data_IF_041837899882
#
_entry.id   IF_041837899882
#
_cell.length_a   1.000
_cell.length_b   1.000
_cell.length_c   1.000
_cell.angle_alpha   90.00
_cell.angle_beta   90.00
_cell.angle_gamma   90.00
#
_symmetry.space_group_name_H-M   'P 1'
#
loop_
_entity.id
_entity.type
_entity.pdbx_description
1 polymer ?
#
# COMPACT_ATOMS: atom_id res chain seq x y z
N UNK A 1 -4.26 -33.24 -11.16
CA UNK A 1 -3.76 -31.87 -11.44
C UNK A 1 -4.38 -30.34 -11.54
N UNK A 2 -4.33 -30.16 -10.38
CA UNK A 2 -4.63 -28.91 -10.02
C UNK A 2 -4.39 -27.42 -11.02
N UNK A 3 -5.23 -26.85 -11.60
CA UNK A 3 -4.70 -25.90 -12.67
C UNK A 3 -4.20 -24.72 -12.07
N UNK A 4 -3.34 -24.12 -12.85
CA UNK A 4 -2.03 -23.44 -12.77
C UNK A 4 -2.97 -21.88 -12.15
N UNK A 5 -3.93 -21.79 -12.96
CA UNK A 5 -4.68 -20.46 -13.10
C UNK A 5 -5.32 -20.46 -11.97
N UNK A 6 -5.15 -21.25 -10.66
CA UNK A 6 -6.12 -20.96 -9.18
C UNK A 6 -4.70 -20.02 -8.23
N UNK A 7 -3.50 -20.07 -8.38
CA UNK A 7 -2.50 -19.54 -8.02
C UNK A 7 -2.58 -17.78 -8.37
N UNK A 8 -2.60 -17.02 -9.51
CA UNK A 8 -2.81 -15.96 -9.14
C UNK A 8 -4.25 -15.18 -8.48
N UNK A 9 -4.67 -15.87 -8.37
CA UNK A 9 -6.06 -15.12 -7.46
C UNK A 9 -6.14 -15.23 -6.33
N UNK A 10 -5.21 -16.34 -5.64
CA UNK A 10 -4.74 -16.76 -4.27
C UNK A 10 -4.05 -15.17 -3.24
N UNK A 11 -2.75 -14.96 -3.68
CA UNK A 11 -2.16 -13.96 -3.52
C UNK A 11 -3.09 -12.59 -3.16
N UNK A 12 -3.84 -11.80 -4.05
CA UNK A 12 -4.62 -11.10 -3.89
C UNK A 12 -5.43 -10.70 -2.36
N UNK A 13 -6.36 -11.81 -2.86
CA UNK A 13 -7.55 -12.30 -1.86
C UNK A 13 -7.19 -12.31 0.15
N UNK A 14 -5.64 -12.61 0.09
CA UNK A 14 -4.86 -13.25 1.50
C UNK A 14 -4.86 -11.40 2.07
N UNK A 15 -4.81 -10.19 1.85
CA UNK A 15 -4.23 -9.31 1.93
C UNK A 15 -5.02 -8.21 2.73
N UNK A 16 -6.06 -8.78 1.98
CA UNK A 16 -7.70 -7.80 1.96
C UNK A 16 -8.43 -8.45 3.38
N UNK A 17 -8.35 -9.82 3.40
CA UNK A 17 -9.16 -10.74 4.27
C UNK A 17 -8.14 -9.98 5.82
N UNK A 18 -8.38 -8.80 6.24
CA UNK A 18 -7.85 -8.98 7.56
C UNK A 18 -9.27 -9.32 8.73
N UNK A 19 -8.51 -10.94 8.97
CA UNK A 19 -9.67 -11.60 9.66
C UNK A 19 -9.67 -11.24 11.05
N UNK A 20 -11.18 -11.02 11.11
CA UNK A 20 -11.52 -9.48 12.74
C UNK A 20 -10.50 -10.46 14.04
N UNK A 21 -9.77 -9.80 14.69
CA UNK A 21 -9.02 -10.30 15.33
C UNK A 21 -10.05 -10.50 16.43
N UNK A 22 -10.60 -12.03 16.64
CA UNK A 22 -10.70 -12.84 17.62
C UNK A 22 -10.15 -12.56 18.79
N UNK A 23 -10.67 -12.09 19.86
CA UNK A 23 -9.53 -11.56 21.40
C UNK A 23 -9.50 -13.08 21.95
N UNK A 24 -8.38 -13.30 21.45
CA UNK A 24 -7.58 -14.75 22.04
C UNK A 24 -7.72 -14.81 23.51
N UNK A 25 -8.59 -15.56 24.06
CA UNK A 25 -8.73 -15.94 25.77
C UNK A 25 -6.99 -15.90 26.19
N UNK A 26 -6.89 -15.79 27.17
CA UNK A 26 -5.23 -15.94 27.67
C UNK A 26 -5.35 -17.15 28.03
N UNK A 27 -4.99 -18.47 27.57
CA UNK A 27 -4.25 -19.84 27.81
C UNK A 27 -3.04 -19.68 28.49
N UNK A 28 -2.91 -19.44 29.41
CA UNK A 28 -1.57 -19.94 30.72
C UNK A 28 -1.42 -21.69 30.62
N UNK A 29 -0.40 -21.75 29.35
CA UNK A 29 0.48 -23.10 29.83
C UNK A 29 1.75 -23.00 29.25
N UNK A 30 2.70 -22.79 30.20
CA UNK A 30 2.83 -23.71 30.92
C UNK A 30 4.48 -24.74 30.19
N UNK A 31 5.56 -24.36 30.89
CA UNK A 31 7.00 -24.92 31.55
C UNK A 31 7.51 -24.88 29.50
N UNK A 32 8.50 -23.81 29.15
CA UNK A 32 9.19 -23.87 28.16
C UNK A 32 10.24 -25.09 28.06
N UNK A 33 10.38 -25.86 27.25
CA UNK A 33 11.34 -26.73 26.84
C UNK A 33 12.15 -25.93 25.85
N UNK A 34 13.24 -25.54 26.76
CA UNK A 34 14.66 -24.95 26.80
C UNK A 34 14.94 -26.11 25.36
N UNK A 35 14.83 -26.24 24.08
CA UNK A 35 15.52 -26.70 22.66
C UNK A 35 17.07 -26.33 22.68
N UNK A 36 17.79 -27.17 23.71
CA UNK A 36 19.31 -27.00 24.01
C UNK A 36 20.25 -27.47 22.42
N UNK A 37 20.49 -26.84 21.68
CA UNK A 37 20.79 -26.81 19.90
C UNK A 37 22.14 -26.87 20.81
N UNK A 38 22.80 -28.42 20.94
CA UNK A 38 24.35 -28.68 20.64
C UNK A 38 24.68 -28.76 19.99
N UNK A 39 25.46 -27.21 19.27
CA UNK A 39 26.76 -27.37 18.09
C UNK A 39 26.96 -27.61 16.83
N UNK A 40 25.45 -26.99 16.78
CA UNK A 40 25.26 -26.74 14.76
C UNK A 40 25.39 -25.50 14.59
N UNK A 41 25.93 -25.14 13.34
CA UNK A 41 25.80 -23.93 12.46
C UNK A 41 24.65 -23.71 12.61
N UNK A 42 24.70 -21.88 12.92
CA UNK A 42 23.50 -21.20 12.83
C UNK A 42 23.17 -20.91 11.34
N UNK A 43 22.69 -21.92 10.76
CA UNK A 43 22.06 -21.82 9.30
C UNK A 43 21.48 -20.38 9.75
N UNK A 44 22.43 -19.84 8.45
CA UNK A 44 22.00 -18.35 8.56
C UNK A 44 20.18 -18.37 7.75
N UNK A 45 19.17 -18.13 8.51
CA UNK A 45 17.58 -17.99 8.10
C UNK A 45 17.76 -16.92 7.21
N UNK A 46 17.54 -17.63 5.35
CA UNK A 46 18.04 -17.13 4.46
C UNK A 46 16.69 -15.98 4.54
N UNK A 47 16.55 -15.02 3.96
CA UNK A 47 15.55 -14.00 3.96
C UNK A 47 14.18 -14.85 2.36
N UNK A 48 13.08 -14.75 2.99
CA UNK A 48 12.18 -15.52 2.59
C UNK A 48 12.58 -14.59 0.98
N UNK A 49 11.99 -15.50 -0.04
CA UNK A 49 11.87 -14.81 -1.23
C UNK A 49 10.64 -13.80 -1.74
N UNK A 50 10.86 -12.48 -2.41
CA UNK A 50 9.66 -11.78 -2.29
C UNK A 50 8.58 -12.86 -3.40
N UNK A 51 7.38 -12.27 -3.22
CA UNK A 51 5.99 -13.00 -3.56
C UNK A 51 5.50 -14.05 -2.85
N UNK A 52 6.16 -14.86 -2.23
CA UNK A 52 6.25 -16.10 -1.04
C UNK A 52 5.40 -15.84 0.00
N UNK A 53 4.00 -16.68 0.20
CA UNK A 53 3.96 -16.37 1.46
C UNK A 53 4.70 -16.13 2.69
N UNK A 54 5.40 -16.69 2.95
CA UNK A 54 6.51 -16.58 3.85
C UNK A 54 6.84 -15.03 3.85
N UNK A 55 7.54 -14.54 2.69
CA UNK A 55 7.84 -12.92 2.59
C UNK A 55 6.54 -12.20 2.78
N UNK A 56 5.58 -12.76 2.52
CA UNK A 56 3.88 -11.90 2.81
C UNK A 56 4.11 -12.07 4.71
N UNK A 57 4.08 -13.07 5.18
CA UNK A 57 4.24 -13.25 6.51
C UNK A 57 5.20 -12.23 7.67
N UNK A 58 6.11 -12.50 7.02
CA UNK A 58 7.23 -11.30 7.18
C UNK A 58 7.12 -10.35 6.76
N UNK A 59 6.73 -10.23 6.26
CA UNK A 59 6.27 -8.20 6.19
C UNK A 59 5.01 -7.71 6.80
N UNK A 60 4.10 -8.94 7.55
CA UNK A 60 3.30 -8.81 8.58
C UNK A 60 3.73 -8.65 10.22
N UNK A 61 4.84 -9.23 10.04
CA UNK A 61 5.51 -9.62 11.22
C UNK A 61 6.17 -8.01 11.99
N UNK A 62 7.23 -7.92 11.00
CA UNK A 62 7.91 -6.75 10.82
C UNK A 62 6.64 -5.16 11.03
N UNK A 63 5.52 -5.35 9.92
CA UNK A 63 4.55 -4.04 10.59
C UNK A 63 3.91 -4.47 11.91
N UNK A 64 3.66 -5.94 12.38
CA UNK A 64 3.54 -5.97 13.97
C UNK A 64 4.48 -5.47 14.66
N UNK A 65 5.40 -5.65 14.46
CA UNK A 65 6.66 -4.73 15.54
C UNK A 65 6.87 -3.45 15.59
N UNK A 66 6.93 -2.48 14.40
CA UNK A 66 6.40 -1.20 14.04
C UNK A 66 4.91 -1.11 14.55
N UNK A 67 3.91 -1.46 14.76
CA UNK A 67 2.81 -0.67 15.52
C UNK A 67 2.79 -0.88 16.59
N UNK A 68 3.67 -1.83 17.12
CA UNK A 68 4.00 -1.90 18.69
C UNK A 68 5.07 -0.91 19.58
N UNK A 69 6.08 -0.66 18.52
CA UNK A 69 6.70 0.55 19.08
C UNK A 69 6.14 1.76 18.49
N UNK A 70 5.56 2.17 17.72
CA UNK A 70 4.52 3.23 17.30
C UNK A 70 3.39 3.03 18.71
N UNK A 71 2.63 2.19 19.11
CA UNK A 71 1.80 2.65 19.50
C UNK A 71 2.42 2.85 21.70
N UNK A 72 3.80 2.78 21.33
CA UNK A 72 4.80 3.47 23.03
C UNK A 72 4.28 5.15 22.94
N UNK A 73 4.28 5.65 24.56
CA UNK A 73 3.85 6.49 24.58
C UNK A 73 5.10 7.52 23.92
N UNK A 74 5.44 9.02 23.68
CA UNK A 74 6.03 9.86 23.61
C UNK A 74 7.33 9.71 24.23
N UNK A 75 9.00 9.23 24.23
CA UNK A 75 9.53 9.51 25.66
C UNK A 75 10.31 7.54 25.72
N UNK A 76 9.03 7.44 25.58
CA UNK A 76 9.24 5.21 25.91
C UNK A 76 9.77 4.91 24.36
N UNK A 77 9.16 5.43 23.40
CA UNK A 77 9.36 5.30 21.78
C UNK A 77 10.87 4.78 21.68
N UNK A 78 11.50 4.26 21.08
CA UNK A 78 12.64 4.09 20.45
C UNK A 78 13.01 4.39 18.63
N UNK A 79 13.00 5.65 18.70
CA UNK A 79 12.58 6.71 17.00
C UNK A 79 13.71 5.92 16.23
N UNK A 80 15.27 5.22 16.54
CA UNK A 80 15.78 4.42 15.42
C UNK A 80 15.00 2.80 15.13
N UNK A 81 14.78 2.58 16.10
CA UNK A 81 13.55 1.01 16.20
C UNK A 81 12.95 1.89 15.55
N UNK A 82 12.03 2.41 15.25
CA UNK A 82 11.03 2.98 14.49
C UNK A 82 11.19 3.17 13.47
N UNK A 83 12.26 3.93 12.78
CA UNK A 83 12.82 4.33 11.66
C UNK A 83 13.47 2.54 10.94
N UNK A 84 14.26 2.07 11.78
CA UNK A 84 15.08 0.19 11.35
C UNK A 84 13.40 -0.54 10.73
N UNK A 85 12.40 -0.46 11.77
CA UNK A 85 11.19 -1.20 11.17
C UNK A 85 10.51 -1.10 10.09
N UNK A 86 10.45 0.65 9.99
CA UNK A 86 9.83 0.98 8.72
C UNK A 86 10.67 0.74 7.78
N UNK A 87 11.84 0.80 7.55
CA UNK A 87 12.66 0.88 6.31
C UNK A 87 12.89 -0.63 5.81
N UNK A 88 12.81 -1.59 7.01
CA UNK A 88 12.64 -3.06 6.20
C UNK A 88 11.38 -3.85 6.06
N UNK A 89 10.34 -2.76 6.69
CA UNK A 89 9.03 -3.16 6.36
C UNK A 89 8.50 -2.81 4.65
N UNK A 90 9.05 -1.92 4.60
CA UNK A 90 9.04 -1.07 3.33
C UNK A 90 9.71 -2.07 2.14
N UNK A 91 10.91 -2.28 2.59
CA UNK A 91 11.68 -3.02 1.61
C UNK A 91 11.06 -4.40 1.68
N UNK A 92 10.13 -5.14 2.78
CA UNK A 92 9.42 -6.67 2.35
C UNK A 92 8.42 -6.00 1.61
N UNK A 93 7.45 -4.68 1.78
CA UNK A 93 6.71 -4.95 1.07
C UNK A 93 6.77 -4.46 -0.78
N UNK A 94 7.69 -3.77 -0.70
CA UNK A 94 8.27 -3.74 -2.60
C UNK A 94 8.58 -4.63 -2.86
N UNK A 95 9.41 -5.38 -2.67
CA UNK A 95 9.83 -6.80 -3.14
C UNK A 95 8.33 -6.94 -3.63
N UNK A 96 7.65 -7.78 -2.44
CA UNK A 96 6.68 -8.44 -2.82
C UNK A 96 5.09 -7.82 -3.82
N UNK A 97 5.46 -6.43 -4.06
CA UNK A 97 4.37 -5.70 -4.80
C UNK A 97 4.82 -6.06 -6.19
N UNK A 98 6.06 -5.71 -6.53
CA UNK A 98 7.07 -6.17 -7.45
C UNK A 98 6.78 -7.56 -7.92
N UNK A 99 6.64 -8.72 -7.39
CA UNK A 99 5.97 -9.90 -7.69
C UNK A 99 4.73 -9.88 -8.26
N UNK A 100 3.85 -9.02 -7.49
CA UNK A 100 2.22 -8.94 -7.69
C UNK A 100 2.22 -8.52 -9.14
N UNK A 101 2.70 -7.23 -9.21
CA UNK A 101 2.66 -6.55 -10.62
C UNK A 101 2.79 -7.41 -11.90
N UNK A 102 4.08 -8.06 -11.82
CA UNK A 102 4.11 -8.78 -12.88
C UNK A 102 3.24 -10.11 -13.15
N UNK A 103 3.39 -10.63 -11.75
CA UNK A 103 1.81 -11.54 -12.15
C UNK A 103 0.87 -10.91 -12.61
N UNK A 104 -0.05 -9.69 -12.35
CA UNK A 104 -0.98 -8.80 -13.05
C UNK A 104 -0.69 -8.89 -14.29
N UNK A 105 0.19 -8.31 -14.83
CA UNK A 105 0.78 -7.98 -16.29
C UNK A 105 0.24 -9.25 -16.84
N UNK A 106 1.82 -10.54 -16.64
CA UNK A 106 0.90 -11.76 -17.22
C UNK A 106 -0.40 -12.55 -16.86
N UNK A 107 -0.99 -12.17 -15.90
CA UNK A 107 -2.44 -12.34 -15.81
C UNK A 107 -3.33 -11.39 -16.76
N UNK A 108 -2.67 -10.29 -17.00
CA UNK A 108 -3.92 -9.68 -17.70
C UNK A 108 -3.98 -9.92 -19.66
N UNK A 109 -2.38 -9.60 -19.79
CA UNK A 109 -1.88 -10.53 -20.93
C UNK A 109 -2.75 -12.35 -21.55
N UNK A 110 -2.63 -12.47 -20.68
CA UNK A 110 -2.85 -14.04 -20.90
C UNK A 110 -4.92 -13.74 -20.88
N UNK A 111 -5.56 -12.86 -20.73
CA UNK A 111 -7.32 -12.79 -20.87
C UNK A 111 -7.19 -12.03 -21.95
N UNK A 112 -6.26 -11.28 -22.75
CA UNK A 112 -6.47 -10.73 -24.10
C UNK A 112 -6.09 -11.28 -25.02
N UNK A 113 -5.32 -12.11 -25.60
CA UNK A 113 -4.99 -13.58 -25.81
C UNK A 113 -6.06 -14.30 -26.29
N UNK A 114 -6.70 -13.96 -27.21
CA UNK A 114 -7.79 -15.28 -27.78
C UNK A 114 -7.16 -16.62 -28.00
N UNK A 115 -7.17 -17.44 -26.95
CA UNK A 115 -6.60 -18.99 -27.12
C UNK A 115 -5.33 -19.15 -26.35
N UNK A 116 -4.68 -18.01 -25.64
CA UNK A 116 -3.92 -18.57 -24.48
C UNK A 116 -4.31 -18.86 -23.50
N UNK A 117 -5.71 -18.09 -23.15
CA UNK A 117 -6.42 -18.96 -22.03
C UNK A 117 -7.87 -20.14 -22.19
N UNK A 118 -6.99 -20.88 -23.75
CA UNK A 118 -7.75 -22.29 -23.61
C UNK A 118 -8.06 -22.72 -22.74
N UNK A 119 -8.23 -22.48 -21.55
CA UNK A 119 -9.27 -23.63 -20.53
C UNK A 119 -10.51 -23.87 -21.19
N UNK A 120 -10.92 -24.40 -20.65
CA UNK A 120 -12.64 -25.06 -21.26
C UNK A 120 -13.79 -24.03 -21.78
N UNK A 121 -13.09 -22.69 -21.19
CA UNK A 121 -14.18 -21.72 -20.91
C UNK A 121 -14.22 -20.68 -21.93
N UNK A 122 -13.22 -20.62 -22.94
CA UNK A 122 -13.57 -19.43 -23.87
C UNK A 122 -14.55 -19.66 -24.61
N UNK A 123 -15.27 -20.54 -24.71
CA UNK A 123 -16.80 -20.73 -24.99
C UNK A 123 -18.24 -21.15 -24.46
N UNK A 124 -17.79 -20.28 -23.25
CA UNK A 124 -18.63 -21.45 -22.20
C UNK A 124 -19.93 -20.89 -22.53
N UNK A 125 -20.07 -19.94 -22.90
CA UNK A 125 -21.35 -18.60 -23.05
C UNK A 125 -21.25 -17.28 -23.59
N UNK A 126 -22.44 -16.59 -24.73
CA UNK A 126 -22.61 -15.56 -25.42
C UNK A 126 -21.59 -14.54 -24.53
N UNK A 127 -21.74 -14.60 -23.18
CA UNK A 127 -20.88 -13.59 -22.53
C UNK A 127 -19.71 -13.62 -22.32
N UNK A 128 -18.47 -14.98 -22.74
CA UNK A 128 -17.52 -15.19 -22.23
C UNK A 128 -16.58 -14.37 -23.09
N UNK A 129 -16.43 -13.65 -24.14
CA UNK A 129 -15.65 -12.44 -24.60
C UNK A 129 -16.27 -11.32 -23.71
N UNK A 130 -16.75 -10.72 -23.23
CA UNK A 130 -17.11 -9.75 -22.54
C UNK A 130 -16.75 -9.77 -21.42
N UNK A 131 -16.83 -10.77 -20.49
CA UNK A 131 -16.57 -11.71 -19.26
C UNK A 131 -14.66 -11.43 -18.91
N UNK A 132 -14.45 -11.98 -20.65
CA UNK A 132 -12.50 -11.89 -20.84
C UNK A 132 -12.38 -10.64 -20.92
N UNK A 133 -12.76 -9.59 -21.73
CA UNK A 133 -12.52 -8.23 -21.75
C UNK A 133 -12.26 -7.08 -20.34
N UNK A 134 -13.78 -7.71 -19.54
CA UNK A 134 -14.07 -7.13 -18.45
C UNK A 134 -13.01 -7.36 -17.53
N UNK A 135 -12.25 -8.76 -17.63
CA UNK A 135 -11.16 -9.23 -16.48
C UNK A 135 -10.11 -9.07 -16.69
N UNK A 136 -9.68 -8.93 -18.47
CA UNK A 136 -8.41 -8.17 -19.02
C UNK A 136 -8.29 -6.33 -18.08
N UNK A 137 -9.28 -6.09 -18.44
CA UNK A 137 -9.28 -4.30 -18.09
C UNK A 137 -9.47 -4.24 -16.21
N UNK A 138 -10.10 -5.09 -15.89
CA UNK A 138 -9.68 -5.34 -14.01
C UNK A 138 -7.99 -5.53 -13.47
N UNK A 139 -7.41 -6.36 -14.37
CA UNK A 139 -5.72 -7.07 -14.36
C UNK A 139 -5.21 -5.86 -14.58
N UNK A 140 -5.18 -4.68 -15.56
CA UNK A 140 -4.61 -3.63 -15.61
C UNK A 140 -4.78 -2.66 -14.88
N UNK A 141 -6.11 -2.18 -14.20
CA UNK A 141 -5.89 -1.63 -13.50
C UNK A 141 -5.72 -1.93 -12.22
N UNK A 142 -5.50 -2.56 -11.45
CA UNK A 142 -4.96 -3.55 -10.42
C UNK A 142 -3.76 -3.40 -10.48
N UNK A 143 -2.78 -3.64 -11.93
CA UNK A 143 -1.19 -3.20 -11.75
C UNK A 143 -0.84 -2.03 -11.93
N UNK A 144 -2.02 -0.97 -12.53
CA UNK A 144 -1.54 0.48 -12.77
C UNK A 144 -1.44 1.10 -10.76
N UNK A 145 -2.25 0.51 -10.26
CA UNK A 145 -2.89 0.53 -8.89
C UNK A 145 -1.72 -0.15 -8.37
N UNK A 146 -1.09 -0.73 -8.50
CA UNK A 146 0.21 -1.57 -7.73
C UNK A 146 1.30 -1.22 -8.17
N UNK A 147 1.48 -0.46 -9.80
CA UNK A 147 2.83 0.53 -9.97
C UNK A 147 2.48 1.70 -9.45
N UNK A 148 1.65 2.43 -8.98
CA UNK A 148 1.41 3.53 -7.74
C UNK A 148 1.87 3.38 -6.38
N UNK A 149 1.85 2.12 -5.58
CA UNK A 149 2.03 1.87 -4.33
C UNK A 149 3.52 1.55 -4.70
N UNK A 150 4.35 0.93 -5.81
CA UNK A 150 5.33 0.40 -5.67
C UNK A 150 6.23 1.97 -5.93
N UNK A 151 5.86 2.86 -6.46
CA UNK A 151 6.10 4.02 -6.74
C UNK A 151 6.64 5.05 -5.56
N UNK A 152 5.31 4.98 -4.73
CA UNK A 152 5.35 5.73 -3.69
C UNK A 152 5.85 4.57 -2.46
N UNK A 153 6.19 3.64 -2.24
CA UNK A 153 6.99 3.18 -1.27
C UNK A 153 8.54 2.88 -1.53
N UNK A 154 9.14 3.26 -2.84
CA UNK A 154 10.58 3.02 -3.01
C UNK A 154 10.75 4.98 -2.69
N UNK A 155 9.89 5.77 -2.78
CA UNK A 155 10.30 7.31 -2.85
C UNK A 155 9.87 7.29 -0.81
N UNK A 156 9.70 6.28 -0.30
CA UNK A 156 9.37 6.28 1.14
C UNK A 156 10.91 5.93 1.62
N UNK A 157 11.11 4.86 1.26
CA UNK A 157 12.33 3.89 1.38
C UNK A 157 13.50 4.84 1.04
N UNK A 158 13.45 6.20 -0.07
CA UNK A 158 14.61 6.69 -0.44
C UNK A 158 14.65 8.03 0.84
N UNK A 159 13.61 8.40 1.14
CA UNK A 159 13.74 9.71 1.89
C UNK A 159 14.07 8.81 3.43
N UNK A 160 13.72 7.59 3.93
CA UNK A 160 13.68 6.93 5.30
C UNK A 160 15.61 6.69 5.49
N UNK A 161 15.97 6.22 4.24
CA UNK A 161 17.75 6.00 3.87
C UNK A 161 18.62 7.52 3.91
N UNK A 162 17.36 8.42 3.27
CA UNK A 162 18.45 9.80 3.10
C UNK A 162 18.03 10.52 4.85
N UNK A 163 17.10 9.98 5.71
CA UNK A 163 16.66 10.90 6.89
C UNK A 163 15.68 11.79 6.48
N UNK A 164 15.66 12.12 4.92
CA UNK A 164 14.94 13.36 4.98
C UNK A 164 13.28 12.88 4.98
N UNK A 165 12.36 13.65 5.34
CA UNK A 165 11.17 14.39 5.65
C UNK A 165 10.28 13.35 4.50
N UNK A 166 9.67 12.25 4.52
CA UNK A 166 8.47 11.81 3.44
C UNK A 166 7.57 12.92 2.87
N UNK A 167 7.75 13.65 1.85
CA UNK A 167 7.16 14.04 1.43
C UNK A 167 5.43 13.40 0.99
N UNK A 168 4.29 14.33 1.24
CA UNK A 168 3.41 13.98 0.81
C UNK A 168 2.78 13.35 -0.60
N UNK A 169 2.83 11.96 -0.54
CA UNK A 169 2.71 10.85 -1.64
C UNK A 169 1.74 10.91 -2.45
N UNK A 170 1.54 11.16 -3.88
CA UNK A 170 0.19 11.14 -4.45
C UNK A 170 -0.39 9.99 -3.83
N UNK A 171 -1.76 9.71 -3.37
CA UNK A 171 -2.31 8.37 -2.90
C UNK A 171 -2.47 7.73 -3.96
N UNK A 172 -2.55 6.74 -4.14
CA UNK A 172 -2.75 5.89 -5.13
C UNK A 172 -4.15 5.20 -5.37
N UNK A 173 -4.58 5.65 -6.13
CA UNK A 173 -6.08 5.23 -7.00
C UNK A 173 -6.27 4.11 -7.78
N UNK A 174 -7.09 3.61 -7.58
CA UNK A 174 -7.59 2.45 -8.13
C UNK A 174 -8.44 3.18 -9.57
N UNK A 175 -8.28 2.73 -11.01
CA UNK A 175 -8.81 3.69 -11.86
C UNK A 175 -9.37 2.45 -12.99
N UNK A 176 -10.55 2.14 -13.37
CA UNK A 176 -11.09 1.24 -13.60
C UNK A 176 -11.21 1.44 -15.21
N UNK A 177 -10.80 2.39 -16.49
CA UNK A 177 -10.98 2.50 -17.58
C UNK A 177 -11.89 1.92 -18.64
N UNK A 178 -12.89 1.44 -18.20
CA UNK A 178 -13.71 0.47 -19.54
C UNK A 178 -14.25 1.39 -20.55
N UNK A 179 -13.90 0.85 -21.37
CA UNK A 179 -14.88 1.26 -22.79
C UNK A 179 -16.73 0.91 -22.52
N UNK A 180 -17.30 1.69 -23.15
CA UNK A 180 -18.48 2.22 -22.95
C UNK A 180 -19.38 0.93 -23.02
N UNK A 181 -18.81 -0.06 -23.95
CA UNK A 181 -19.36 -1.60 -23.93
C UNK A 181 -19.54 -2.90 -22.96
N UNK A 182 -18.49 -2.20 -21.71
CA UNK A 182 -18.14 -2.82 -21.30
C UNK A 182 -18.43 -2.52 -19.92
N UNK A 183 -18.88 -1.49 -19.81
CA UNK A 183 -20.04 -0.79 -18.51
C UNK A 183 -21.06 -1.67 -18.34
N UNK A 184 -21.67 -1.94 -19.34
CA UNK A 184 -22.91 -2.25 -19.04
C UNK A 184 -22.85 -4.16 -19.04
N UNK A 185 -23.47 -4.74 -18.22
CA UNK A 185 -23.27 -6.36 -17.70
C UNK A 185 -24.64 -6.60 -18.83
N UNK A 186 -24.05 -7.78 -19.81
CA UNK A 186 -24.92 -8.68 -20.61
C UNK A 186 -25.97 -9.30 -19.58
N UNK A 187 -27.22 -9.03 -19.85
CA UNK A 187 -28.20 -9.62 -19.63
C UNK A 187 -28.40 -11.20 -19.32
N UNK A 188 -27.52 -11.70 -19.63
CA UNK A 188 -27.23 -13.28 -19.93
C UNK A 188 -26.05 -14.04 -19.12
N UNK A 189 -25.17 -13.07 -18.12
CA UNK A 189 -24.20 -13.32 -17.49
C UNK A 189 -24.58 -13.97 -16.34
N UNK A 190 -25.87 -14.18 -15.81
CA UNK A 190 -25.95 -15.21 -14.45
C UNK A 190 -26.43 -16.55 -15.20
N UNK A 191 -26.73 -16.94 -16.68
CA UNK A 191 -26.50 -17.94 -16.75
C UNK A 191 -25.57 -18.77 -17.12
N UNK A 192 -24.36 -18.37 -17.03
CA UNK A 192 -23.04 -19.12 -16.52
C UNK A 192 -22.44 -18.83 -15.56
N UNK A 193 -22.31 -19.80 -14.54
CA UNK A 193 -21.81 -19.41 -13.34
C UNK A 193 -20.74 -19.38 -13.11
N UNK A 194 -19.93 -19.76 -14.11
CA UNK A 194 -18.24 -19.56 -14.04
C UNK A 194 -17.80 -17.74 -14.30
N UNK A 195 -18.74 -17.36 -15.49
CA UNK A 195 -18.67 -16.61 -16.06
C UNK A 195 -18.83 -15.49 -14.48
N UNK A 196 -20.08 -15.58 -14.54
CA UNK A 196 -20.91 -14.73 -13.07
C UNK A 196 -19.20 -15.04 -11.32
N UNK A 197 -19.16 -15.96 -11.40
CA UNK A 197 -18.12 -16.20 -9.94
C UNK A 197 -16.97 -15.56 -11.10
N UNK A 198 -16.93 -15.52 -12.19
CA UNK A 198 -15.43 -14.76 -12.33
C UNK A 198 -15.27 -12.71 -12.50
N UNK A 199 -16.42 -12.89 -12.41
CA UNK A 199 -16.84 -11.62 -12.38
C UNK A 199 -17.26 -10.87 -10.82
N UNK A 200 -17.63 -11.72 -9.92
CA UNK A 200 -18.04 -11.46 -8.92
C UNK A 200 -16.28 -11.24 -7.96
N UNK A 201 -15.06 -12.45 -8.61
CA UNK A 201 -14.45 -12.04 -8.01
C UNK A 201 -13.49 -10.50 -8.95
N UNK A 202 -13.60 -10.36 -9.65
CA UNK A 202 -13.12 -9.16 -10.25
C UNK A 202 -13.61 -7.63 -9.41
N UNK A 203 -14.81 -7.64 -8.98
CA UNK A 203 -15.66 -6.94 -8.18
C UNK A 203 -15.07 -6.67 -7.01
N UNK A 204 -14.46 -8.39 -6.21
CA UNK A 204 -14.26 -8.37 -5.25
C UNK A 204 -12.11 -7.80 -4.94
N UNK A 205 -11.91 -8.00 -6.09
CA UNK A 205 -10.44 -7.49 -6.09
C UNK A 205 -10.34 -6.21 -6.11
N UNK A 206 -11.16 -5.36 -7.18
CA UNK A 206 -11.54 -4.12 -7.02
C UNK A 206 -11.89 -3.21 -5.83
N UNK A 207 -12.81 -3.56 -4.94
CA UNK A 207 -13.29 -3.50 -4.07
C UNK A 207 -12.25 -3.02 -3.26
N UNK A 208 -11.69 -4.57 -2.84
CA UNK A 208 -10.12 -4.47 -2.05
C UNK A 208 -9.30 -3.52 -2.16
N UNK A 209 -8.87 -3.26 -3.36
CA UNK A 209 -8.13 -2.09 -3.83
C UNK A 209 -8.74 -0.28 -3.19
N UNK A 210 -9.69 -0.50 -3.41
CA UNK A 210 -10.70 0.80 -3.01
C UNK A 210 -10.42 1.11 -1.60
N UNK A 211 -10.74 -0.18 -0.75
CA UNK A 211 -10.66 -0.46 0.57
C UNK A 211 -9.05 0.54 1.12
N UNK A 212 -8.04 -0.64 0.58
CA UNK A 212 -6.93 -0.21 0.78
C UNK A 212 -6.35 1.34 0.51
N UNK A 213 -6.80 1.81 -0.68
CA UNK A 213 -6.68 3.15 -0.89
C UNK A 213 -7.37 4.11 0.18
N UNK A 214 -8.21 3.68 0.68
CA UNK A 214 -9.05 4.95 1.77
C UNK A 214 -8.37 4.48 3.32
N UNK A 215 -8.05 3.50 3.44
CA UNK A 215 -7.38 3.02 4.97
C UNK A 215 -6.18 3.89 4.59
N UNK A 216 -5.51 3.73 3.36
CA UNK A 216 -4.06 4.46 3.52
C UNK A 216 -4.07 5.94 3.81
N UNK A 217 -5.52 6.66 3.83
CA UNK A 217 -5.13 7.70 3.93
C UNK A 217 -5.22 8.48 5.46
N UNK A 218 -5.97 7.39 6.10
CA UNK A 218 -6.18 7.92 7.35
C UNK A 218 -5.35 7.54 8.27
N UNK A 219 -4.06 7.50 8.10
CA UNK A 219 -2.98 7.20 9.21
C UNK A 219 -2.65 9.38 9.11
N UNK A 220 -3.14 10.20 9.69
CA UNK A 220 -2.05 11.05 9.83
C UNK A 220 -1.29 11.41 9.60
N UNK A 221 0.50 12.08 9.22
CA UNK A 221 1.51 12.06 9.85
C UNK A 221 0.79 12.55 11.71
N UNK A 222 1.64 11.24 12.46
CA UNK A 222 2.36 11.29 13.53
C UNK A 222 3.06 12.74 14.06
N UNK A 223 2.72 13.33 13.47
CA UNK A 223 4.06 15.05 13.68
C UNK A 223 2.89 15.63 14.01
N UNK A 224 1.68 15.61 13.95
CA UNK A 224 0.28 16.45 14.51
C UNK A 224 1.07 16.42 15.43
N UNK A 225 1.93 17.06 16.79
CA UNK A 225 1.86 17.38 17.72
C UNK A 225 1.76 18.91 17.64
N UNK A 226 0.84 19.56 16.85
CA UNK A 226 0.53 20.95 17.11
C UNK A 226 0.77 21.26 18.42
N UNK A 227 1.79 21.87 18.90
CA UNK A 227 2.32 22.37 20.02
C UNK A 227 1.30 23.10 21.10
N UNK A 228 0.81 22.43 21.63
CA UNK A 228 -0.07 23.13 22.77
C UNK A 228 -0.04 24.44 22.93
N UNK A 229 -1.34 25.45 22.85
CA UNK A 229 -1.01 26.89 23.14
C UNK A 229 -0.44 26.61 24.17
N UNK A 230 0.69 27.35 24.76
CA UNK A 230 1.14 27.47 25.79
C UNK A 230 0.16 28.38 26.34
N UNK A 231 -0.82 27.90 27.56
CA UNK A 231 -2.02 28.31 28.41
C UNK A 231 -0.54 29.56 29.48
N UNK A 232 -1.05 30.59 29.11
CA UNK A 232 -0.29 31.79 29.47
C UNK A 232 -0.32 31.43 30.84
N UNK A 233 1.00 31.50 31.47
CA UNK A 233 1.40 31.67 33.03
C UNK A 233 0.92 33.36 33.01
N UNK A 234 -0.14 33.53 33.20
CA UNK A 234 -0.75 34.53 33.42
C UNK A 234 -0.33 34.99 35.14
N UNK A 235 0.71 35.07 35.78
CA UNK A 235 0.82 35.88 37.29
C UNK A 235 1.26 36.83 36.93
N UNK A 236 1.21 38.28 36.96
CA UNK A 236 1.98 39.55 37.04
C UNK A 236 2.77 39.34 37.74
N UNK A 237 4.50 40.25 37.05
CA UNK A 237 5.40 40.94 37.31
C UNK A 237 5.41 41.82 36.66
N UNK A 238 5.37 43.27 36.64
CA UNK A 238 5.55 44.60 36.16
C UNK A 238 7.01 44.53 36.59
N UNK A 239 7.57 45.13 35.23
CA UNK A 239 9.01 46.49 34.66
C UNK A 239 9.58 46.20 33.90
N UNK A 240 9.78 47.07 32.93
CA UNK A 240 11.19 47.36 32.36
C UNK A 240 10.82 47.58 31.11
N UNK A 241 11.01 49.03 30.34
CA UNK A 241 10.89 49.15 28.91
C UNK A 241 12.41 48.73 28.44
N UNK A 242 12.73 48.15 26.85
CA UNK A 242 13.07 49.34 26.06
C UNK A 242 13.14 48.82 24.10
N UNK A 243 12.19 49.78 23.84
CA UNK A 243 12.24 49.69 22.33
C UNK A 243 13.68 49.11 21.05
N UNK A 244 13.26 48.15 20.51
CA UNK A 244 14.35 48.53 18.96
C UNK A 244 13.54 48.00 17.98
N UNK A 245 13.27 48.93 17.06
CA UNK A 245 12.86 48.61 15.68
C UNK A 245 13.52 47.42 14.54
N UNK A 246 13.43 46.73 14.03
CA UNK A 246 13.60 45.98 12.76
C UNK A 246 12.97 45.80 11.97
N UNK A 247 13.58 46.89 10.39
CA UNK A 247 13.38 46.72 9.52
C UNK A 247 13.11 45.58 8.76
N UNK A 248 12.55 44.91 7.93
CA UNK A 248 12.16 43.86 7.34
C UNK A 248 11.99 44.55 5.98
N UNK A 249 13.02 43.79 5.17
CA UNK A 249 12.80 43.95 3.73
C UNK A 249 11.85 43.31 2.64
N UNK A 250 11.41 44.59 2.33
CA UNK A 250 10.22 43.78 1.09
C UNK A 250 11.25 43.46 -0.33
N UNK A 251 11.51 42.16 -0.46
CA UNK A 251 12.47 41.48 -1.83
C UNK A 251 11.63 40.56 -2.75
N UNK A 252 10.28 40.18 -2.06
CA UNK A 252 9.79 38.99 -3.01
C UNK A 252 8.78 39.66 -3.79
N UNK A 253 8.07 40.28 -4.33
CA UNK A 253 7.33 41.10 -4.33
C UNK A 253 8.15 41.76 -6.14
N UNK A 254 9.10 41.87 -6.31
CA UNK A 254 9.69 42.33 -7.20
C UNK A 254 9.96 41.38 -8.37
N UNK A 255 10.22 39.97 -8.00
CA UNK A 255 10.69 38.79 -8.93
C UNK A 255 9.65 38.25 -10.18
N UNK A 256 8.56 38.34 -9.57
CA UNK A 256 7.21 37.55 -10.11
C UNK A 256 6.68 38.83 -11.31
N UNK A 257 7.02 40.16 -11.57
CA UNK A 257 6.69 40.76 -12.60
C UNK A 257 7.55 40.68 -13.64
N UNK A 258 8.93 39.94 -13.63
CA UNK A 258 9.73 40.14 -14.61
C UNK A 258 9.66 38.98 -15.59
N UNK A 259 9.14 38.05 -15.06
CA UNK A 259 9.05 36.67 -15.66
C UNK A 259 7.66 36.68 -16.70
N UNK A 260 6.46 38.00 -16.43
CA UNK A 260 5.52 37.76 -17.56
C UNK A 260 5.71 38.44 -18.84
N UNK A 261 7.04 39.08 -18.84
CA UNK A 261 7.53 40.07 -20.20
C UNK A 261 8.43 39.48 -20.99
N UNK A 262 8.60 38.40 -20.59
CA UNK A 262 9.81 37.24 -21.45
C UNK A 262 8.84 36.38 -22.07
N UNK A 263 7.80 35.62 -21.73
CA UNK A 263 6.68 34.69 -22.35
C UNK A 263 6.09 35.50 -23.62
N UNK A 264 6.12 36.55 -23.94
CA UNK A 264 4.94 36.99 -24.44
C UNK A 264 5.43 37.68 -25.78
N UNK A 265 6.36 37.51 -26.08
CA UNK A 265 6.72 37.76 -27.49
C UNK A 265 7.77 36.72 -28.20
N UNK A 266 7.42 35.81 -29.18
CA UNK A 266 7.58 35.25 -30.10
C UNK A 266 6.93 34.29 -30.51
#
# INVERSE_FOLDING_TARGET
MQPVATRCCWSLWRLSSGVPRRRAHRTTLGHGHLVRVAGGAVEELRAPAPGTPEAYLEAKRVGALLDKELAQPPGQRDEERVRQLRMEHTKLLLGNYQVEERELEVCAGKWECPGASAGPTSECCPASDWVRQRTAACYRAVQDYRLQLIAQLAEQLAADESGQPHASAVQPTLRLNLPEALQQQPPWLDLCSWCANRLQKNELIEESCRVHAKHSRQDPPADGVEGAPAAAAASRGEAGATAAAADMPAREAQQQQQQQQQCGGA
#
